data_IF_163872016353
#
_entry.id   IF_163872016353
#
_cell.length_a   1.000
_cell.length_b   1.000
_cell.length_c   1.000
_cell.angle_alpha   90.00
_cell.angle_beta   90.00
_cell.angle_gamma   90.00
#
_symmetry.space_group_name_H-M   'P 1'
#
loop_
_entity.id
_entity.type
_entity.pdbx_description
1 polymer ?
#
# COMPACT_ATOMS: atom_id res chain seq x y z
N UNK A 1 23.57 -5.58 -1.59
CA UNK A 1 22.47 -5.43 -3.14
C UNK A 1 21.26 -4.50 -3.30
N UNK A 2 21.64 -3.50 -3.52
CA UNK A 2 20.53 -2.46 -2.93
C UNK A 2 19.26 -2.74 -4.45
N UNK A 3 18.06 -2.87 -3.89
CA UNK A 3 17.12 -2.98 -4.54
C UNK A 3 16.36 -1.48 -5.26
N UNK A 4 16.04 -1.05 -6.20
CA UNK A 4 15.64 0.07 -6.82
C UNK A 4 14.29 0.39 -5.61
N UNK A 5 13.21 -0.25 -5.39
CA UNK A 5 12.17 -0.53 -4.62
C UNK A 5 12.65 1.13 -3.40
N UNK A 6 13.65 0.04 -2.46
CA UNK A 6 14.13 0.79 -1.07
C UNK A 6 14.50 2.39 -1.25
N UNK A 7 15.34 2.11 -3.11
CA UNK A 7 16.10 3.52 -3.04
C UNK A 7 14.91 4.66 -3.70
N UNK A 8 13.73 4.26 -4.52
CA UNK A 8 13.01 4.99 -4.71
C UNK A 8 11.89 5.66 -3.48
N UNK A 9 11.44 4.78 -2.43
CA UNK A 9 11.16 5.29 -1.37
C UNK A 9 11.24 6.02 -0.26
N UNK A 10 12.92 5.62 -0.44
CA UNK A 10 14.00 6.76 0.32
C UNK A 10 13.76 8.13 -0.41
N UNK A 11 13.97 8.07 -1.90
CA UNK A 11 13.95 9.54 -2.43
C UNK A 11 12.41 10.01 -2.68
N UNK A 12 11.42 9.82 -2.38
CA UNK A 12 9.51 10.03 -1.99
C UNK A 12 9.91 10.59 -0.79
N UNK A 13 10.19 10.03 0.04
CA UNK A 13 10.17 9.79 1.54
C UNK A 13 10.95 11.28 1.70
N UNK A 14 12.16 11.53 1.44
CA UNK A 14 12.79 12.55 1.84
C UNK A 14 12.83 13.89 0.55
N UNK A 15 12.07 13.75 -0.71
CA UNK A 15 11.75 14.92 -1.14
C UNK A 15 10.42 15.74 -1.55
N UNK A 16 9.54 14.85 -1.45
CA UNK A 16 7.95 14.74 -1.23
C UNK A 16 7.38 15.16 0.09
N UNK A 17 6.15 16.35 -0.31
CA UNK A 17 5.16 16.03 0.96
C UNK A 17 4.57 14.73 1.05
N UNK A 18 3.88 14.23 2.22
CA UNK A 18 3.43 13.08 2.32
C UNK A 18 2.04 13.17 1.33
N UNK A 19 1.43 14.44 1.08
CA UNK A 19 0.07 14.77 0.55
C UNK A 19 0.29 14.45 -1.44
N UNK A 20 1.46 14.80 -1.23
CA UNK A 20 1.99 14.41 -2.98
C UNK A 20 1.82 12.34 -3.33
N UNK A 21 1.73 12.17 -2.16
CA UNK A 21 1.63 10.75 -2.53
C UNK A 21 0.70 10.13 -2.50
N UNK A 22 0.24 8.90 -2.90
CA UNK A 22 -1.17 8.40 -3.26
C UNK A 22 -1.07 7.03 -3.21
N UNK A 23 -1.71 6.26 -2.56
CA UNK A 23 -2.43 4.80 -2.12
C UNK A 23 -3.21 4.89 -2.41
N UNK A 24 -3.66 4.18 -3.93
CA UNK A 24 -4.63 3.63 -4.58
C UNK A 24 -5.53 2.20 -3.87
N UNK A 25 -5.91 2.90 -2.66
CA UNK A 25 -6.60 1.35 -2.04
C UNK A 25 -7.97 1.23 -2.56
N UNK A 26 -7.92 1.78 -3.97
CA UNK A 26 -9.45 1.43 -4.48
C UNK A 26 -8.73 0.31 -5.64
N UNK A 27 -7.32 0.14 -6.19
CA UNK A 27 -7.23 -0.59 -6.79
C UNK A 27 -6.32 -2.16 -6.93
N UNK A 28 -7.53 -3.47 -7.04
CA UNK A 28 -6.87 -4.73 -7.10
C UNK A 28 -5.58 -4.75 -7.27
N UNK A 29 -4.47 -5.11 -6.55
CA UNK A 29 -3.50 -5.32 -7.56
C UNK A 29 -2.70 -6.89 -6.81
N UNK A 30 -2.13 -7.60 -7.58
CA UNK A 30 -1.50 -8.80 -6.80
C UNK A 30 0.16 -8.74 -7.08
N UNK A 31 1.23 -8.98 -6.40
CA UNK A 31 2.65 -9.70 -6.57
C UNK A 31 2.86 -10.81 -5.93
N UNK A 32 2.93 -11.61 -6.53
CA UNK A 32 3.24 -13.49 -5.53
C UNK A 32 4.14 -12.39 -4.44
N UNK A 33 4.27 -12.81 -3.49
CA UNK A 33 2.86 -13.29 -2.42
C UNK A 33 2.07 -12.45 -2.01
N UNK A 34 1.90 -11.60 -2.18
CA UNK A 34 1.35 -9.77 -1.71
C UNK A 34 0.08 -9.49 -2.86
N UNK A 35 -1.02 -9.10 -1.80
CA UNK A 35 -1.80 -8.59 -2.64
C UNK A 35 -2.38 -7.14 -2.11
N UNK A 36 -3.12 -5.98 -2.89
CA UNK A 36 -3.57 -5.22 -2.60
C UNK A 36 -5.15 -5.58 -2.82
N UNK A 37 -6.16 -5.31 -1.99
CA UNK A 37 -7.60 -5.77 -2.07
C UNK A 37 -8.37 -4.51 -1.53
N UNK A 38 -8.96 -3.96 -2.71
CA UNK A 38 -10.28 -2.65 -2.27
C UNK A 38 -11.08 -3.46 -1.40
N UNK A 39 -11.75 -2.39 -0.34
CA UNK A 39 -12.60 -2.46 0.98
C UNK A 39 -13.82 -2.06 0.64
N UNK A 40 -14.89 -2.66 1.01
CA UNK A 40 -16.23 -2.35 1.21
C UNK A 40 -16.80 -2.14 -0.30
N UNK A 41 -17.65 -0.88 -0.95
CA UNK A 41 -18.08 -0.93 -2.10
C UNK A 41 -17.50 -0.87 -3.20
N UNK A 42 -16.01 -0.72 -2.86
CA UNK A 42 -15.20 -0.90 -4.03
C UNK A 42 -14.64 -2.38 -4.55
N UNK A 43 -14.68 -3.10 -3.25
CA UNK A 43 -14.55 -4.24 -4.03
C UNK A 43 -15.74 -5.00 -4.59
N UNK A 44 -16.71 -4.53 -4.81
CA UNK A 44 -18.24 -5.20 -5.44
C UNK A 44 -17.65 -5.12 -7.05
N UNK A 45 -16.74 -4.66 -7.57
CA UNK A 45 -16.01 -4.65 -9.11
C UNK A 45 -14.56 -5.57 -9.23
N UNK A 46 -14.05 -6.35 -7.65
CA UNK A 46 -12.96 -6.72 -7.95
C UNK A 46 -13.12 -8.70 -7.68
N UNK A 47 -12.29 -9.06 -7.76
CA UNK A 47 -12.31 -10.84 -7.71
C UNK A 47 -11.13 -11.06 -6.61
N UNK A 48 -10.64 -10.01 -5.66
CA UNK A 48 -9.81 -11.17 -4.75
C UNK A 48 -10.24 -10.44 -3.43
N UNK A 49 -10.09 -11.51 -2.57
CA UNK A 49 -11.09 -11.56 -0.87
C UNK A 49 -10.58 -9.85 -0.16
N UNK A 50 -11.17 -9.51 0.26
CA UNK A 50 -10.97 -8.12 1.06
C UNK A 50 -9.64 -8.68 2.07
N UNK A 51 -9.67 -9.86 2.85
CA UNK A 51 -9.06 -10.42 3.61
C UNK A 51 -7.70 -10.82 3.32
N UNK A 52 -7.62 -11.04 2.25
CA UNK A 52 -6.46 -11.42 1.79
C UNK A 52 -5.20 -10.22 1.49
N UNK A 53 -6.02 -8.55 1.32
CA UNK A 53 -5.18 -8.00 1.16
C UNK A 53 -3.89 -7.30 2.32
N UNK A 54 -2.69 -7.48 1.79
CA UNK A 54 -1.66 -7.29 2.66
C UNK A 54 -1.60 -6.46 4.00
N UNK A 55 -2.12 -5.48 4.60
CA UNK A 55 -2.31 -4.95 5.40
C UNK A 55 -3.24 -5.46 6.87
N UNK A 56 -4.47 -6.26 5.87
CA UNK A 56 -5.03 -7.36 7.14
C UNK A 56 -3.87 -8.60 7.30
N UNK A 57 -4.21 -9.13 5.88
CA UNK A 57 -3.12 -10.50 6.44
C UNK A 57 -2.12 -10.45 7.01
N UNK A 58 -0.98 -9.80 6.40
CA UNK A 58 -0.16 -9.77 7.03
C UNK A 58 0.55 -7.97 7.58
N UNK A 59 -0.52 -7.89 8.52
CA UNK A 59 0.11 -6.33 9.58
C UNK A 59 1.55 -6.37 9.98
N UNK A 60 2.08 -7.05 10.76
CA UNK A 60 3.45 -6.89 11.09
C UNK A 60 4.28 -7.37 9.76
N UNK A 61 4.32 -7.60 8.66
CA UNK A 61 4.88 -7.05 7.62
C UNK A 61 4.50 -5.82 6.80
N UNK A 62 3.84 -5.31 6.51
CA UNK A 62 3.15 -4.50 5.42
C UNK A 62 3.36 -3.23 6.54
N UNK A 63 3.98 -1.86 5.66
CA UNK A 63 3.90 -0.85 6.05
C UNK A 63 2.55 -0.05 5.95
N UNK A 64 1.51 -0.47 5.01
CA UNK A 64 0.58 0.48 4.40
C UNK A 64 0.04 1.18 5.68
N UNK A 65 0.29 0.70 6.52
CA UNK A 65 -0.75 1.30 8.16
C UNK A 65 0.06 2.14 8.29
N UNK A 66 1.87 2.27 8.43
CA UNK A 66 2.70 2.84 8.90
C UNK A 66 2.34 4.25 7.71
N UNK A 67 2.11 4.31 6.61
CA UNK A 67 2.05 5.34 5.76
C UNK A 67 0.65 6.24 5.76
N UNK A 68 -0.40 5.44 6.35
CA UNK A 68 -1.86 5.68 6.26
C UNK A 68 -1.67 6.69 7.75
N UNK A 69 -1.08 6.21 8.96
CA UNK A 69 -0.96 6.86 9.89
C UNK A 69 0.23 8.07 10.15
N UNK A 70 0.64 8.41 9.03
CA UNK A 70 2.14 9.31 9.21
C UNK A 70 1.22 10.89 9.69
N UNK A 71 1.68 12.00 9.86
CA UNK A 71 0.75 13.57 10.15
C UNK A 71 1.39 13.69 8.67
N UNK A 72 0.03 14.31 7.95
CA UNK A 72 0.57 15.24 7.41
C UNK A 72 1.41 16.67 7.31
N UNK A 73 1.88 17.22 6.87
CA UNK A 73 2.83 18.59 7.19
C UNK A 73 1.73 19.71 7.67
#
# INVERSE_FOLDING_TARGET
RWGDAPVHSLGVAMFLNKNEVHWFEDIGYFHGPLWNCPKGKANDKCWCPEEESIEIKNKGWSCTLDFVDLPNP
#
